data_IF_435782006461
#
_entry.id   IF_435782006461
#
_cell.length_a   1.000
_cell.length_b   1.000
_cell.length_c   1.000
_cell.angle_alpha   90.00
_cell.angle_beta   90.00
_cell.angle_gamma   90.00
#
_symmetry.space_group_name_H-M   'P 1'
#
loop_
_entity.id
_entity.type
_entity.pdbx_description
1 polymer ?
#
# COMPACT_ATOMS: atom_id res chain seq x y z
N UNK A 1 10.48 -48.43 3.48
CA UNK A 1 8.94 -49.15 2.33
C UNK A 1 8.09 -48.35 2.95
N UNK A 2 7.69 -47.20 2.43
CA UNK A 2 6.75 -46.41 3.42
C UNK A 2 5.20 -46.53 2.17
N UNK A 3 3.92 -47.00 2.52
CA UNK A 3 3.23 -46.97 1.61
C UNK A 3 2.25 -45.64 0.84
N UNK A 4 2.39 -45.86 -0.36
CA UNK A 4 1.21 -45.03 -0.75
C UNK A 4 -0.06 -43.94 -0.17
N UNK A 5 0.19 -42.82 -0.44
CA UNK A 5 -1.06 -42.19 0.26
C UNK A 5 -1.73 -41.68 -1.05
N UNK A 6 -3.15 -42.10 -1.76
CA UNK A 6 -3.78 -41.76 -2.83
C UNK A 6 -4.36 -40.35 -3.15
N UNK A 7 -4.37 -40.59 -4.26
CA UNK A 7 -4.32 -38.80 -5.06
C UNK A 7 -6.10 -38.25 -4.56
N UNK A 8 -6.32 -37.14 -3.97
CA UNK A 8 -7.14 -36.32 -3.80
C UNK A 8 -7.30 -35.78 -5.62
N UNK A 9 -8.20 -35.60 -6.46
CA UNK A 9 -8.69 -35.48 -7.50
C UNK A 9 -9.16 -33.92 -7.66
N UNK A 10 -8.85 -32.64 -8.10
CA UNK A 10 -9.42 -31.68 -7.41
C UNK A 10 -10.07 -31.06 -9.20
N UNK A 11 -11.84 -31.32 -8.90
CA UNK A 11 -12.05 -30.81 -10.37
C UNK A 11 -11.84 -29.53 -11.38
N UNK A 12 -11.36 -29.77 -11.94
CA UNK A 12 -10.88 -28.57 -12.93
C UNK A 12 -12.07 -27.91 -13.35
N UNK A 13 -11.85 -26.59 -13.03
CA UNK A 13 -12.43 -25.28 -13.67
C UNK A 13 -10.86 -24.65 -13.94
N UNK A 14 -11.23 -25.04 -15.54
CA UNK A 14 -9.91 -24.61 -16.14
C UNK A 14 -9.73 -22.97 -16.88
N UNK A 15 -8.85 -22.31 -16.00
CA UNK A 15 -8.05 -21.66 -16.06
C UNK A 15 -6.65 -21.40 -16.09
N UNK A 16 -5.84 -22.33 -17.18
CA UNK A 16 -4.31 -22.53 -17.07
C UNK A 16 -3.76 -21.59 -16.65
N UNK A 17 -3.68 -20.74 -15.66
CA UNK A 17 -2.69 -19.93 -15.59
C UNK A 17 -1.26 -19.73 -15.67
N UNK A 18 -1.04 -18.79 -16.73
CA UNK A 18 -0.09 -18.72 -17.25
C UNK A 18 1.32 -18.95 -16.31
N UNK A 19 2.39 -19.45 -16.31
CA UNK A 19 3.42 -19.57 -16.09
C UNK A 19 4.51 -18.52 -16.07
N UNK A 20 4.15 -17.91 -17.43
CA UNK A 20 5.07 -16.55 -18.11
C UNK A 20 4.18 -15.21 -17.24
N UNK A 21 5.15 -14.55 -16.62
CA UNK A 21 4.73 -13.52 -15.61
C UNK A 21 3.87 -12.49 -15.95
N UNK A 22 4.39 -12.03 -17.55
CA UNK A 22 4.00 -11.43 -18.06
C UNK A 22 2.57 -11.24 -18.76
N UNK A 23 2.10 -12.40 -19.00
CA UNK A 23 1.29 -12.82 -19.66
C UNK A 23 0.37 -13.07 -18.42
N UNK A 24 0.63 -14.04 -17.40
CA UNK A 24 -0.10 -13.65 -15.98
C UNK A 24 -0.83 -12.58 -15.35
N UNK A 25 0.33 -11.65 -15.80
CA UNK A 25 -0.43 -10.17 -15.45
C UNK A 25 -1.21 -9.40 -16.23
N UNK A 26 -1.11 -9.94 -17.48
CA UNK A 26 -2.23 -9.57 -18.34
C UNK A 26 -3.86 -10.06 -18.61
N UNK A 27 -3.57 -11.08 -17.91
CA UNK A 27 -5.05 -12.54 -17.28
C UNK A 27 -5.33 -11.75 -16.39
N UNK A 28 -4.75 -11.34 -14.95
CA UNK A 28 -5.19 -10.94 -13.96
C UNK A 28 -5.71 -9.85 -13.90
N UNK A 29 -5.05 -8.73 -14.60
CA UNK A 29 -5.37 -6.93 -14.81
C UNK A 29 -6.95 -7.18 -15.65
N UNK A 30 -7.44 -8.15 -16.05
CA UNK A 30 -8.41 -8.19 -16.98
C UNK A 30 -9.51 -9.23 -16.14
N UNK A 31 -9.60 -9.66 -15.29
CA UNK A 31 -9.94 -10.72 -14.37
C UNK A 31 -10.81 -10.12 -13.48
N UNK A 32 -12.05 -10.13 -12.82
CA UNK A 32 -12.87 -9.12 -11.64
C UNK A 32 -12.32 -9.77 -10.48
N UNK A 33 -10.52 -10.04 -10.53
CA UNK A 33 -9.77 -10.54 -9.34
C UNK A 33 -8.63 -9.63 -8.76
N UNK A 34 -8.90 -8.37 -9.90
CA UNK A 34 -7.82 -7.12 -10.06
C UNK A 34 -8.78 -6.08 -10.14
N UNK A 35 -8.55 -5.17 -8.69
CA UNK A 35 -9.48 -3.90 -8.63
C UNK A 35 -8.34 -2.78 -8.91
N UNK A 36 -8.94 -1.93 -9.60
CA UNK A 36 -8.01 -0.59 -10.12
C UNK A 36 -8.39 0.59 -9.40
N UNK A 37 -8.21 1.30 -8.40
CA UNK A 37 -8.77 1.99 -7.50
C UNK A 37 -8.79 3.04 -8.68
N UNK A 38 -10.16 4.00 -8.57
CA UNK A 38 -10.30 5.00 -9.46
C UNK A 38 -9.96 6.19 -8.62
N UNK A 39 -9.46 7.32 -9.30
CA UNK A 39 -8.93 8.52 -8.46
C UNK A 39 -9.52 9.42 -7.77
N UNK A 40 -10.58 8.91 -7.44
CA UNK A 40 -11.79 9.93 -6.59
C UNK A 40 -11.71 9.94 -5.43
N UNK A 41 -11.06 8.61 -4.75
CA UNK A 41 -10.60 8.83 -3.44
C UNK A 41 -9.10 9.53 -2.61
N UNK A 42 -8.89 10.11 -4.01
CA UNK A 42 -7.10 10.77 -4.17
C UNK A 42 -7.23 12.20 -2.82
N UNK A 43 -8.08 12.95 -3.64
CA UNK A 43 -8.29 14.21 -2.88
C UNK A 43 -8.57 14.13 -1.21
N UNK A 44 -9.53 13.39 -0.47
CA UNK A 44 -9.46 13.26 0.81
C UNK A 44 -8.32 12.56 1.55
N UNK A 45 -7.99 11.91 0.62
CA UNK A 45 -6.82 10.79 1.13
C UNK A 45 -5.10 12.14 1.55
N UNK A 46 -5.18 12.84 0.05
CA UNK A 46 -3.85 13.63 0.36
C UNK A 46 -4.18 14.57 1.53
N UNK A 47 -5.68 15.17 1.93
CA UNK A 47 -5.68 15.49 3.53
C UNK A 47 -5.46 15.03 4.49
N UNK A 48 -5.51 13.64 4.67
CA UNK A 48 -5.31 12.93 5.89
C UNK A 48 -3.61 12.64 5.51
N UNK A 49 -3.21 12.49 4.45
CA UNK A 49 -1.49 12.65 4.73
C UNK A 49 -0.82 14.05 5.05
N UNK A 50 -1.63 15.00 4.84
CA UNK A 50 -1.06 16.19 5.37
C UNK A 50 -1.49 16.51 6.59
N UNK A 51 -2.24 15.75 7.23
CA UNK A 51 -2.31 15.47 8.97
C UNK A 51 -1.06 14.98 9.29
N UNK A 52 -0.56 14.15 8.72
CA UNK A 52 0.74 13.98 9.23
C UNK A 52 1.91 14.24 9.25
N UNK A 53 1.71 15.46 8.49
CA UNK A 53 3.15 16.52 8.08
C UNK A 53 2.86 17.72 8.53
N UNK A 54 1.38 17.64 8.88
CA UNK A 54 1.42 19.39 9.29
C UNK A 54 1.83 20.20 10.43
N UNK A 55 2.47 20.90 10.28
CA UNK A 55 3.17 21.55 11.31
C UNK A 55 3.15 23.23 11.02
N UNK A 56 2.20 23.90 12.25
CA UNK A 56 1.89 25.09 12.12
C UNK A 56 3.14 26.09 11.45
N UNK A 57 4.45 25.79 11.86
CA UNK A 57 5.65 26.36 11.73
C UNK A 57 5.96 26.05 10.19
N UNK A 58 5.42 24.82 9.36
CA UNK A 58 5.94 24.36 8.09
C UNK A 58 4.93 25.58 7.02
N UNK A 59 3.47 25.45 7.83
CA UNK A 59 2.81 26.39 7.38
C UNK A 59 2.67 27.30 7.09
N UNK A 60 3.11 28.44 8.48
CA UNK A 60 3.88 30.06 8.46
C UNK A 60 5.38 29.87 7.50
N UNK A 61 6.07 29.11 7.34
CA UNK A 61 7.06 29.39 6.54
C UNK A 61 6.78 29.16 4.94
N UNK A 62 5.38 28.18 4.28
CA UNK A 62 5.20 28.16 3.65
C UNK A 62 4.05 29.47 2.97
N UNK A 63 3.89 30.34 3.85
CA UNK A 63 3.08 31.33 3.92
C UNK A 63 3.59 32.68 3.56
N UNK A 64 5.00 32.37 3.97
CA UNK A 64 5.93 33.71 4.00
C UNK A 64 6.85 34.12 2.63
N UNK A 65 6.71 35.13 2.30
CA UNK A 65 7.90 35.31 0.90
C UNK A 65 9.09 34.76 0.90
N UNK A 66 9.16 34.17 -0.35
CA UNK A 66 10.32 33.02 -0.59
C UNK A 66 10.58 31.72 0.32
N UNK A 67 9.64 31.56 1.07
CA UNK A 67 9.57 30.03 1.66
C UNK A 67 10.58 30.33 2.85
N UNK A 68 11.02 31.69 3.57
CA UNK A 68 11.92 32.13 4.64
C UNK A 68 10.86 32.71 5.69
N UNK A 69 11.26 32.20 7.18
CA UNK A 69 11.47 33.05 8.40
C UNK A 69 12.59 32.99 9.04
N UNK A 70 12.18 34.20 9.36
CA UNK A 70 13.07 34.34 10.25
C UNK A 70 13.12 35.05 11.55
N UNK A 71 13.72 33.56 12.36
CA UNK A 71 13.23 34.02 14.11
C UNK A 71 14.67 34.74 14.51
N UNK A 72 14.82 35.98 15.15
CA UNK A 72 15.97 36.66 15.63
C UNK A 72 17.23 36.56 14.77
N UNK A 73 18.19 35.36 15.11
CA UNK A 73 19.44 35.69 13.73
C UNK A 73 19.83 34.21 13.19
N UNK A 74 18.58 33.73 13.44
CA UNK A 74 18.23 32.04 12.37
C UNK A 74 17.36 32.16 11.43
N UNK A 75 17.42 31.99 10.58
CA UNK A 75 16.62 31.69 9.08
C UNK A 75 16.33 30.34 8.78
N UNK A 76 15.26 30.44 8.86
CA UNK A 76 14.56 28.59 8.16
C UNK A 76 14.43 29.10 6.49
N UNK A 77 14.83 27.94 5.73
CA UNK A 77 14.19 28.07 4.47
C UNK A 77 13.41 26.55 4.12
N UNK A 78 12.81 26.87 3.61
CA UNK A 78 11.77 25.81 2.88
C UNK A 78 11.92 25.06 1.53
N UNK A 79 11.92 24.49 1.23
CA UNK A 79 11.97 24.14 -0.27
C UNK A 79 11.00 24.19 -1.21
N UNK A 80 10.60 24.84 -2.40
CA UNK A 80 9.33 24.92 -3.15
C UNK A 80 8.28 23.50 -3.45
N UNK A 81 9.15 22.46 -3.72
CA UNK A 81 8.82 21.00 -3.71
C UNK A 81 9.12 20.48 -2.62
N UNK A 82 8.59 20.16 -1.39
CA UNK A 82 8.26 19.32 -0.43
C UNK A 82 6.87 18.43 -0.09
N UNK A 83 7.61 17.35 1.12
CA UNK A 83 5.85 16.46 1.09
C UNK A 83 5.80 15.31 0.74
N UNK A 84 5.05 14.84 0.32
CA UNK A 84 4.69 13.04 -0.11
C UNK A 84 4.02 13.47 -2.07
N UNK A 85 5.11 12.43 -2.65
CA UNK A 85 4.79 12.57 -4.35
C UNK A 85 3.61 12.16 -4.50
N UNK A 86 3.25 12.15 -5.87
CA UNK A 86 2.06 11.95 -6.13
C UNK A 86 2.11 10.14 -6.01
N UNK A 87 3.04 9.88 -6.33
CA UNK A 87 3.13 8.04 -6.16
C UNK A 87 2.63 7.48 -4.76
N UNK A 88 3.66 8.00 -3.97
CA UNK A 88 2.87 7.66 -2.85
C UNK A 88 1.59 8.13 -1.75
N UNK A 89 1.12 9.12 -2.45
CA UNK A 89 0.03 9.70 -2.28
C UNK A 89 -0.53 8.93 -2.54
N UNK A 90 -0.72 8.06 -3.74
CA UNK A 90 -2.19 7.15 -4.43
C UNK A 90 -1.82 5.93 -3.86
N UNK A 91 -0.22 5.33 -3.80
CA UNK A 91 -0.40 3.91 -2.77
C UNK A 91 -1.15 3.82 -1.25
N UNK A 92 -0.83 5.54 -0.81
CA UNK A 92 -1.78 5.19 0.64
C UNK A 92 -3.40 4.93 0.46
N UNK A 93 -3.73 6.06 -0.29
CA UNK A 93 -4.71 5.68 -0.67
C UNK A 93 -5.39 4.59 -1.44
N UNK A 94 -4.69 3.96 -2.01
CA UNK A 94 -5.31 2.11 -2.84
C UNK A 94 -5.59 1.76 -0.97
N UNK A 95 -4.37 1.69 -0.18
CA UNK A 95 -4.43 0.62 0.80
C UNK A 95 -6.04 1.39 1.93
N UNK A 96 -5.86 2.48 1.74
CA UNK A 96 -7.27 3.37 2.69
C UNK A 96 -8.68 2.84 2.21
N UNK A 97 -8.18 2.50 0.25
CA UNK A 97 -9.87 2.18 0.09
C UNK A 97 -9.96 1.06 -0.03
N UNK A 98 -9.00 -0.26 0.21
CA UNK A 98 -9.10 -1.39 0.30
C UNK A 98 -9.70 -1.40 1.34
N UNK A 99 -9.74 -1.02 2.38
CA UNK A 99 -9.99 -0.99 3.96
C UNK A 99 -11.24 -0.78 4.03
N UNK A 100 -11.65 0.35 3.37
CA UNK A 100 -13.11 0.93 3.21
C UNK A 100 -13.92 0.25 2.40
N UNK A 101 -13.40 -0.31 1.62
CA UNK A 101 -14.11 -1.02 0.06
C UNK A 101 -14.52 -2.33 0.62
N UNK A 102 -13.43 -2.81 1.59
CA UNK A 102 -13.43 -4.65 2.08
C UNK A 102 -13.29 -4.67 3.46
N UNK A 103 -14.73 -4.00 4.02
CA UNK A 103 -14.69 -3.88 5.17
C UNK A 103 -14.38 -5.00 6.45
N UNK A 104 -15.16 -6.16 5.90
CA UNK A 104 -15.07 -7.47 6.79
C UNK A 104 -14.09 -8.78 6.33
N UNK A 105 -12.69 -7.95 4.95
CA UNK A 105 -11.44 -8.82 4.30
C UNK A 105 -10.43 -8.57 5.44
N UNK A 106 -9.90 -9.91 5.12
CA UNK A 106 -8.32 -9.62 5.68
C UNK A 106 -7.18 -9.16 4.47
N UNK A 107 -6.79 -7.92 4.88
CA UNK A 107 -6.10 -7.04 3.78
C UNK A 107 -4.59 -7.16 3.98
N UNK A 108 -3.85 -7.84 3.34
CA UNK A 108 -2.59 -8.21 3.55
C UNK A 108 -1.66 -6.74 2.07
N UNK A 109 -0.70 -6.62 2.93
CA UNK A 109 -0.17 -5.59 2.02
C UNK A 109 1.60 -6.12 1.89
N UNK A 110 1.98 -6.49 0.36
CA UNK A 110 3.20 -7.33 0.36
C UNK A 110 4.53 -7.07 1.19
N UNK A 111 4.80 -5.31 1.01
CA UNK A 111 5.65 -4.73 1.53
C UNK A 111 5.35 -3.54 2.75
N UNK A 112 6.08 -3.29 2.74
CA UNK A 112 5.78 -1.01 3.41
C UNK A 112 4.92 -0.25 2.61
N UNK A 113 4.10 0.24 2.63
CA UNK A 113 3.36 1.16 1.77
C UNK A 113 4.04 2.19 1.39
N UNK A 114 5.42 2.87 2.23
CA UNK A 114 6.27 3.88 2.37
C UNK A 114 7.47 3.47 3.35
N UNK A 115 8.46 3.80 3.40
CA UNK A 115 9.59 3.82 4.59
C UNK A 115 9.08 4.93 5.33
N UNK A 116 8.15 4.99 5.88
CA UNK A 116 7.38 6.00 6.90
C UNK A 116 6.81 5.39 8.06
N UNK A 117 7.39 5.18 9.25
CA UNK A 117 6.93 3.84 10.23
C UNK A 117 6.09 4.29 10.57
N UNK A 118 5.40 6.04 10.84
CA UNK A 118 4.03 6.79 10.87
C UNK A 118 2.69 6.25 10.23
N UNK A 119 3.22 6.36 8.90
CA UNK A 119 2.20 5.95 8.15
C UNK A 119 2.00 4.83 7.84
N UNK A 120 2.83 3.39 7.94
CA UNK A 120 2.97 2.27 8.30
C UNK A 120 2.09 2.00 9.79
N UNK A 121 2.51 2.33 10.42
CA UNK A 121 1.20 2.12 11.87
C UNK A 121 0.21 2.59 11.93
N UNK A 122 -0.06 3.53 11.18
CA UNK A 122 -1.70 3.88 10.92
C UNK A 122 -2.13 3.31 10.07
N UNK A 123 -1.53 2.35 8.76
CA UNK A 123 -2.16 1.58 8.27
C UNK A 123 -2.38 -0.06 9.36
N UNK A 124 -1.63 0.02 9.73
CA UNK A 124 -1.77 -1.36 10.99
C UNK A 124 -2.90 -1.30 11.69
N UNK A 125 -3.26 0.04 12.54
CA UNK A 125 -4.71 0.59 12.87
C UNK A 125 -5.61 0.67 12.36
N UNK A 126 -5.65 0.53 10.97
CA UNK A 126 -6.66 0.24 9.75
C UNK A 126 -7.37 -1.37 9.61
N UNK A 127 -6.10 -2.00 10.51
CA UNK A 127 -6.31 -3.75 10.01
C UNK A 127 -5.37 -4.22 8.94
N UNK A 128 -4.99 -3.44 8.47
CA UNK A 128 -3.89 -3.47 7.63
C UNK A 128 -3.00 -4.30 7.71
N UNK A 129 -2.27 -6.00 7.08
CA UNK A 129 -1.22 -6.67 7.86
C UNK A 129 -0.36 -6.55 6.68
N UNK A 130 0.52 -6.60 6.87
CA UNK A 130 1.89 -7.23 6.57
C UNK A 130 2.63 -8.54 6.39
N UNK A 131 2.53 -8.99 5.16
CA UNK A 131 3.22 -10.21 4.89
C UNK A 131 4.59 -10.57 5.27
N UNK A 132 4.67 -11.15 6.54
CA UNK A 132 5.76 -11.88 7.22
C UNK A 132 6.83 -12.71 6.38
N UNK A 133 7.42 -12.60 7.08
CA UNK A 133 9.18 -12.95 6.58
C UNK A 133 9.32 -14.57 7.83
N UNK A 134 10.02 -15.79 6.78
CA UNK A 134 9.90 -16.85 7.65
C UNK A 134 11.81 -16.50 7.97
N UNK A 135 12.12 -17.59 8.92
CA UNK A 135 13.33 -17.84 9.27
C UNK A 135 14.32 -17.45 7.97
N UNK A 136 14.21 -17.81 7.05
CA UNK A 136 15.10 -17.55 5.65
C UNK A 136 14.86 -16.08 5.00
N UNK A 137 14.51 -15.03 5.99
CA UNK A 137 14.06 -13.99 5.45
C UNK A 137 12.75 -13.83 3.97
N UNK A 138 12.37 -14.78 3.88
CA UNK A 138 11.70 -14.78 2.68
C UNK A 138 10.36 -14.74 2.92
N UNK A 139 9.30 -13.80 1.70
CA UNK A 139 8.24 -13.88 2.42
C UNK A 139 7.22 -14.76 2.54
N UNK A 140 6.80 -14.86 3.60
CA UNK A 140 5.32 -15.93 3.85
C UNK A 140 4.02 -15.37 2.97
N UNK A 141 4.01 -16.44 2.31
CA UNK A 141 2.45 -16.01 1.29
C UNK A 141 1.77 -17.16 1.83
N UNK A 142 1.56 -17.71 2.50
CA UNK A 142 0.90 -19.15 2.91
C UNK A 142 0.07 -18.48 4.19
N UNK A 143 0.26 -17.36 4.68
CA UNK A 143 -0.59 -16.51 5.47
C UNK A 143 -2.06 -16.34 4.36
N UNK A 144 -1.72 -15.50 3.26
CA UNK A 144 -3.18 -15.36 2.51
C UNK A 144 -3.95 -16.54 2.38
N UNK A 145 -5.08 -16.31 2.35
CA UNK A 145 -6.01 -17.42 1.81
C UNK A 145 -6.68 -16.93 0.81
N UNK A 146 -7.84 -17.75 -0.07
CA UNK A 146 -8.96 -17.50 -1.10
C UNK A 146 -9.96 -16.51 -0.22
N UNK A 147 -10.17 -15.46 -1.24
CA UNK A 147 -10.80 -14.46 -0.77
C UNK A 147 -10.41 -13.50 0.07
N UNK A 148 -9.16 -13.25 0.52
CA UNK A 148 -8.35 -12.39 1.18
C UNK A 148 -8.36 -11.12 0.25
N UNK A 149 -7.56 -9.94 0.57
CA UNK A 149 -7.55 -8.99 -0.43
C UNK A 149 -5.56 -8.05 -0.54
N UNK A 150 -4.88 -8.73 -1.35
CA UNK A 150 -3.81 -8.45 -1.47
C UNK A 150 -3.83 -7.15 -1.62
N UNK A 151 -2.62 -6.10 -1.54
CA UNK A 151 -2.35 -4.61 -1.96
C UNK A 151 -0.68 -5.03 -1.99
N UNK A 152 -0.50 -4.49 -3.68
CA UNK A 152 1.00 -4.34 -4.02
C UNK A 152 0.88 -3.04 -4.12
N UNK A 153 2.22 -2.62 -3.55
CA UNK A 153 2.59 -1.57 -3.56
C UNK A 153 3.30 -0.83 -4.76
N UNK A 154 3.73 0.25 -5.30
CA UNK A 154 4.38 0.83 -5.92
C UNK A 154 6.05 0.22 -6.43
N UNK A 155 6.21 -0.51 -4.97
CA UNK A 155 7.77 -1.11 -4.63
C UNK A 155 8.11 -2.25 -4.18
#
# INVERSE_FOLDING_TARGET
>A
MIPEVSTITLARGSSSTSTDPWVFRKQLQRSDNYYRPDATSLPSMRQRLREVHNSSLVEEIQSSPGYTLTVGNITFKLAEAHGFCWGVERAVAIAYESRRRYPDKTIWMTNEVIHNPTVNRNLEKLGIRYIPRDAANQKDFSVAEAGDVVVLPAF
#
